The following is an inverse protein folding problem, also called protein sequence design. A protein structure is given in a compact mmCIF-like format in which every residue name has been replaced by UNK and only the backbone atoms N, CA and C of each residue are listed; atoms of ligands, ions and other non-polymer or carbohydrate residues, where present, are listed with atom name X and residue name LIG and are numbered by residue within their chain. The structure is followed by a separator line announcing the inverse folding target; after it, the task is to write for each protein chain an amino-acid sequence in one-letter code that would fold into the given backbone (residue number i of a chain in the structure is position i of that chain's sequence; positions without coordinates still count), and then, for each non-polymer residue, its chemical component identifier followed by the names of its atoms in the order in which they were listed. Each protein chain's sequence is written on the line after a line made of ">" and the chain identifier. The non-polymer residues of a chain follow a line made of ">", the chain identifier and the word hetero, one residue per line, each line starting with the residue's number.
data_IF_958039443050
#
_entry.id   IF_958039443050
#
_cell.length_a   1.000
_cell.length_b   1.000
_cell.length_c   1.000
_cell.angle_alpha   90.00
_cell.angle_beta   90.00
_cell.angle_gamma   90.00
#
_symmetry.space_group_name_H-M   'P 1'
#
loop_
_entity.id
_entity.type
_entity.pdbx_description
1 polymer ?
#
# COMPACT_ATOMS: atom_id res chain seq x y z
N UNK A 1 -1.14 -14.05 17.82
CA UNK A 1 -2.39 -13.59 17.06
C UNK A 1 -2.57 -13.61 15.22
N UNK A 2 -3.44 -14.00 15.53
CA UNK A 2 -3.87 -14.02 13.82
C UNK A 2 -3.45 -12.60 12.65
N UNK A 3 -2.71 -13.04 11.67
CA UNK A 3 -2.95 -11.91 10.76
C UNK A 3 -3.47 -11.69 9.88
N UNK A 4 -3.56 -10.44 9.98
CA UNK A 4 -4.22 -9.56 8.91
C UNK A 4 -3.70 -9.04 7.98
N UNK A 5 -3.96 -9.23 6.69
CA UNK A 5 -3.42 -8.34 5.49
C UNK A 5 -4.24 -7.46 4.61
N UNK A 6 -3.41 -6.31 4.87
CA UNK A 6 -4.28 -5.27 4.29
C UNK A 6 -3.62 -5.29 2.61
N UNK A 7 -4.85 -4.93 1.69
CA UNK A 7 -4.10 -4.82 0.28
C UNK A 7 -4.24 -2.81 0.10
N UNK A 8 -3.17 -2.81 -0.30
CA UNK A 8 -2.69 -1.63 -1.05
C UNK A 8 -2.70 -1.20 -2.58
N UNK A 9 -3.55 -1.32 -3.51
CA UNK A 9 -4.16 -0.91 -4.89
C UNK A 9 -2.90 -0.22 -5.22
N UNK A 10 -2.50 -0.24 -6.80
CA UNK A 10 -2.39 1.05 -7.14
C UNK A 10 -3.15 1.98 -8.06
N UNK A 11 -2.90 3.25 -9.08
CA UNK A 11 -3.75 3.85 -9.70
C UNK A 11 -4.79 2.84 -10.41
N UNK A 12 -5.89 3.55 -10.37
CA UNK A 12 -7.25 2.70 -11.07
C UNK A 12 -7.82 1.54 -9.97
N UNK A 13 -7.40 1.40 -8.79
CA UNK A 13 -7.75 0.49 -7.89
C UNK A 13 -7.34 -1.05 -8.42
N UNK A 14 -7.73 -2.23 -7.95
CA UNK A 14 -7.52 -3.51 -8.35
C UNK A 14 -9.03 -3.46 -8.74
N UNK A 15 -9.26 -3.85 -10.21
CA UNK A 15 -10.43 -4.72 -10.70
C UNK A 15 -11.03 -5.89 -10.05
N UNK A 16 -11.79 -6.45 -9.99
CA UNK A 16 -12.42 -7.73 -10.16
C UNK A 16 -11.97 -9.02 -10.25
N UNK A 17 -10.84 -8.78 -11.06
CA UNK A 17 -10.21 -9.83 -11.94
C UNK A 17 -8.87 -9.73 -11.54
N UNK A 18 -8.56 -8.66 -10.81
CA UNK A 18 -7.19 -8.88 -10.34
C UNK A 18 -7.02 -9.70 -8.90
N UNK A 19 -5.63 -10.00 -9.08
CA UNK A 19 -4.96 -11.08 -8.03
C UNK A 19 -5.25 -10.55 -6.68
N UNK A 20 -5.16 -9.35 -6.56
CA UNK A 20 -5.55 -8.55 -4.45
C UNK A 20 -7.40 -8.42 -4.74
N UNK A 21 -8.00 -8.20 -5.66
CA UNK A 21 -9.49 -8.68 -5.42
C UNK A 21 -10.03 -10.38 -5.23
N UNK A 22 -9.22 -10.97 -5.96
CA UNK A 22 -9.54 -12.29 -5.80
C UNK A 22 -9.19 -12.57 -4.48
N UNK A 23 -7.91 -12.56 -3.94
CA UNK A 23 -7.33 -12.98 -2.42
C UNK A 23 -8.15 -12.64 -1.76
N UNK A 24 -8.95 -11.03 -1.56
CA UNK A 24 -10.16 -10.33 -0.30
C UNK A 24 -11.55 -11.32 -0.52
N UNK A 25 -11.72 -11.76 -2.08
CA UNK A 25 -13.04 -12.32 -2.06
C UNK A 25 -13.04 -13.77 -1.26
N UNK A 26 -11.52 -14.68 -2.07
CA UNK A 26 -11.28 -15.62 -1.37
C UNK A 26 -11.46 -15.88 -0.01
N UNK A 27 -10.56 -15.13 1.05
CA UNK A 27 -10.33 -15.20 2.31
C UNK A 27 -10.65 -13.64 3.47
N UNK A 28 -12.21 -13.53 2.99
CA UNK A 28 -12.32 -11.89 3.77
C UNK A 28 -12.61 -12.10 4.87
N UNK A 29 -12.27 -13.04 5.61
CA UNK A 29 -11.58 -13.04 6.88
C UNK A 29 -10.10 -12.50 7.91
N UNK A 30 -9.21 -12.58 6.29
CA UNK A 30 -7.94 -12.32 6.76
C UNK A 30 -7.58 -11.16 5.70
N UNK A 31 -8.61 -10.88 4.23
CA UNK A 31 -7.78 -9.91 3.69
C UNK A 31 -9.06 -8.74 3.70
N UNK A 32 -8.48 -7.20 3.35
CA UNK A 32 -9.47 -6.18 3.79
C UNK A 32 -8.67 -5.24 2.37
N UNK A 33 -9.17 -4.42 1.85
CA UNK A 33 -8.65 -3.19 1.31
C UNK A 33 -8.63 -2.13 1.91
N UNK A 34 -7.17 -1.37 1.40
CA UNK A 34 -7.62 -0.25 2.04
C UNK A 34 -8.22 1.20 1.18
N UNK A 35 -9.50 1.46 0.95
CA UNK A 35 -9.98 1.87 0.91
C UNK A 35 -9.47 3.49 0.15
N UNK A 36 -9.00 3.76 -0.91
CA UNK A 36 -8.44 5.26 -0.95
C UNK A 36 -10.07 6.31 -1.61
N UNK A 37 -9.60 7.68 -1.57
CA UNK A 37 -10.56 8.34 -1.71
C UNK A 37 -10.83 8.51 -3.29
N UNK A 38 -9.27 9.20 -3.92
CA UNK A 38 -9.43 9.13 -5.34
C UNK A 38 -8.48 8.29 -5.69
N UNK A 39 -8.94 7.53 -6.94
CA UNK A 39 -7.89 6.27 -7.35
C UNK A 39 -7.17 6.49 -8.51
N UNK A 40 -8.16 7.60 -9.76
CA UNK A 40 -7.35 8.04 -10.75
C UNK A 40 -6.49 9.44 -10.95
N UNK A 41 -6.78 10.26 -9.89
CA UNK A 41 -5.58 11.61 -9.47
C UNK A 41 -5.34 11.42 -7.57
N UNK A 42 -4.38 10.14 -7.42
CA UNK A 42 -4.47 10.08 -6.02
C UNK A 42 -3.17 10.92 -5.98
N UNK A 43 -3.68 11.12 -4.45
CA UNK A 43 -2.90 12.33 -3.76
C UNK A 43 -1.75 11.52 -2.64
N UNK A 44 -0.20 11.08 -2.33
CA UNK A 44 0.28 10.55 -1.92
C UNK A 44 -0.07 10.68 0.05
N UNK A 45 -0.32 11.95 0.36
CA UNK A 45 -0.66 12.29 1.56
C UNK A 45 -2.05 12.16 2.30
N UNK A 46 -3.00 11.89 1.00
CA UNK A 46 -4.44 11.46 2.00
C UNK A 46 -4.14 9.85 1.58
N UNK A 47 -3.12 8.93 0.58
CA UNK A 47 -3.20 7.57 1.17
C UNK A 47 -2.48 7.36 1.92
N UNK A 48 -1.15 7.82 2.44
CA UNK A 48 -0.49 7.53 3.58
C UNK A 48 -1.17 7.64 4.66
N UNK A 49 -2.12 8.35 4.77
CA UNK A 49 -2.94 8.62 5.94
C UNK A 49 -4.04 7.62 6.11
N UNK A 50 -4.27 7.42 5.07
CA UNK A 50 -5.67 6.31 4.99
C UNK A 50 -4.63 4.42 5.51
N UNK A 51 -3.74 4.89 4.64
CA UNK A 51 -3.03 3.56 5.12
C UNK A 51 -2.67 3.16 6.63
N UNK A 52 -2.29 4.45 7.46
CA UNK A 52 -1.72 4.35 8.62
C UNK A 52 -3.07 4.54 9.62
N UNK A 53 -4.26 4.73 9.10
CA UNK A 53 -5.72 4.73 9.73
C UNK A 53 -5.93 3.35 10.14
N UNK A 54 -6.27 2.96 8.55
CA UNK A 54 -5.92 1.11 8.78
C UNK A 54 -5.25 0.24 9.59
N UNK A 55 -4.02 0.44 8.95
CA UNK A 55 -3.24 -0.09 10.11
C UNK A 55 -3.55 -0.09 11.67
N UNK A 56 -3.53 1.21 12.51
CA UNK A 56 -3.88 1.12 13.63
C UNK A 56 -4.93 0.44 13.85
N UNK A 57 -6.07 0.79 13.08
CA UNK A 57 -7.21 0.02 13.89
C UNK A 57 -7.22 -1.54 14.01
N UNK A 58 -5.96 -1.99 13.14
CA UNK A 58 -5.99 -3.62 12.53
C UNK A 58 -5.15 -4.44 13.90
N UNK A 59 -4.63 -3.25 14.42
CA UNK A 59 -2.98 -3.76 15.61
C UNK A 59 -2.33 -3.80 14.41
N UNK A 60 -1.15 -2.82 14.42
CA UNK A 60 -0.09 -2.97 13.89
C UNK A 60 0.98 -4.30 13.56
N UNK A 61 1.10 -4.84 15.13
CA UNK A 61 2.11 -5.99 15.21
C UNK A 61 1.43 -7.35 14.33
N UNK A 62 0.44 -7.56 14.38
CA UNK A 62 -0.42 -8.62 12.92
C UNK A 62 -0.60 -8.16 11.49
N UNK A 63 -0.39 -7.09 11.30
CA UNK A 63 -0.29 -6.63 10.04
C UNK A 63 0.67 -6.81 8.81
N UNK A 64 0.00 -7.45 7.62
CA UNK A 64 0.92 -7.55 6.67
C UNK A 64 0.15 -6.28 5.71
N UNK A 65 0.80 -5.61 4.98
CA UNK A 65 0.66 -4.86 4.00
C UNK A 65 0.80 -5.56 2.64
N UNK A 66 0.31 -5.46 1.70
CA UNK A 66 0.31 -6.25 0.46
C UNK A 66 -0.15 -5.27 -0.66
N UNK A 67 1.06 -4.89 -1.08
CA UNK A 67 0.79 -3.53 -2.03
C UNK A 67 1.08 -3.85 -3.60
N UNK A 68 0.51 -3.48 -4.18
CA UNK A 68 1.07 -3.69 -6.39
C UNK A 68 1.27 -1.87 -6.59
N UNK A 69 2.21 -2.25 -7.47
CA UNK A 69 2.30 -0.68 -8.62
C UNK A 69 2.95 0.58 -7.35
N UNK A 70 1.54 1.28 -7.87
CA UNK A 70 1.91 2.66 -7.02
C UNK A 70 1.43 2.75 -5.49
N UNK A 71 0.86 1.59 -5.14
CA UNK A 71 0.50 1.24 -3.89
C UNK A 71 1.96 0.96 -3.13
N UNK A 72 3.04 0.31 -3.61
CA UNK A 72 4.18 0.08 -2.85
C UNK A 72 4.79 1.25 -2.74
N UNK A 73 5.09 2.31 -3.50
CA UNK A 73 5.27 3.82 -3.63
C UNK A 73 5.12 4.47 -2.16
N UNK A 74 3.49 4.07 -1.97
CA UNK A 74 2.49 4.82 -1.08
C UNK A 74 3.34 4.22 0.31
N UNK A 75 3.56 2.73 0.27
CA UNK A 75 3.92 2.42 1.70
C UNK A 75 5.57 2.85 1.99
N UNK A 76 6.09 3.05 0.92
CA UNK A 76 7.87 3.43 1.42
C UNK A 76 7.35 4.83 1.72
N UNK A 77 6.66 6.01 1.28
CA UNK A 77 6.09 7.27 2.13
C UNK A 77 5.72 7.00 2.88
N UNK A 78 4.21 6.53 3.67
CA UNK A 78 4.07 5.89 4.82
C UNK A 78 4.86 5.90 5.82
N UNK A 79 5.69 4.15 5.32
CA UNK A 79 6.76 4.03 6.71
C UNK A 79 7.76 5.08 6.78
N UNK A 80 8.16 6.00 6.11
CA UNK A 80 9.06 7.54 6.08
C UNK A 80 8.26 8.30 7.18
N UNK A 81 6.96 8.23 6.59
CA UNK A 81 6.09 9.28 7.89
C UNK A 81 5.71 9.00 9.24
N UNK A 82 5.43 7.98 8.81
CA UNK A 82 4.95 7.49 10.27
C UNK A 82 5.69 6.59 11.27
N UNK A 83 7.04 5.64 10.59
CA UNK A 83 7.35 4.96 11.65
C UNK A 83 6.93 4.22 11.81
N UNK A 84 5.41 3.71 11.88
CA UNK A 84 4.91 2.40 12.42
C UNK A 84 5.22 1.00 12.00
N UNK A 85 5.17 0.33 13.15
CA UNK A 85 6.07 -0.94 12.88
C UNK A 85 4.86 -1.90 12.83
N UNK A 86 5.09 -2.58 11.60
CA UNK A 86 3.99 -3.77 11.36
C UNK A 86 4.68 -4.89 11.16
N UNK A 87 4.03 -6.31 11.50
CA UNK A 87 4.65 -7.53 10.56
C UNK A 87 5.41 -7.92 10.09
N UNK A 88 4.86 -7.23 8.58
CA UNK A 88 5.84 -6.92 7.40
C UNK A 88 4.63 -6.21 6.11
N UNK A 89 5.81 -6.47 4.89
CA UNK A 89 4.91 -6.05 3.61
C UNK A 89 5.25 -6.64 2.65
N UNK A 90 4.11 -7.13 1.79
CA UNK A 90 4.70 -7.73 -0.26
C UNK A 90 4.26 -6.83 -0.81
N UNK A 91 5.61 -6.20 -1.56
CA UNK A 91 5.27 -5.15 -2.54
C UNK A 91 5.48 -5.81 -3.94
N UNK A 92 4.42 -5.68 -4.68
CA UNK A 92 4.56 -6.62 -6.15
C UNK A 92 4.43 -5.27 -7.06
N UNK A 93 5.79 -5.82 -8.19
CA UNK A 93 5.36 -5.02 -8.84
C UNK A 93 6.05 -3.10 -8.39
N UNK A 94 6.35 -2.55 -8.15
CA UNK A 94 6.90 -1.25 -7.28
C UNK A 94 6.94 -0.26 -8.50
N UNK A 95 5.98 0.48 -8.65
CA UNK A 95 6.26 1.76 -9.48
C UNK A 95 7.43 2.40 -9.45
N UNK A 96 7.73 3.23 -10.88
CA UNK A 96 9.29 3.91 -10.97
C UNK A 96 8.26 5.45 -11.18
N UNK A 97 7.60 5.79 -10.32
CA UNK A 97 7.17 7.48 -10.58
C UNK A 97 8.19 8.52 -10.44
N UNK A 98 9.46 8.42 -10.55
CA UNK A 98 10.45 9.46 -11.03
C UNK A 98 10.81 9.17 -12.60
N UNK A 99 10.80 8.35 -12.94
CA UNK A 99 10.47 7.86 -14.63
C UNK A 99 10.05 9.07 -15.27
N UNK A 100 10.69 8.92 -16.61
CA UNK A 100 10.11 9.82 -17.55
C UNK A 100 9.18 9.68 -18.63
N UNK A 101 8.42 8.16 -18.94
CA UNK A 101 7.79 7.45 -18.78
C UNK A 101 6.90 7.16 -17.89
N UNK A 102 6.77 8.17 -17.19
CA UNK A 102 5.43 7.52 -15.71
C UNK A 102 4.73 8.66 -16.14
N UNK A 103 3.42 8.59 -16.71
CA UNK A 103 2.20 9.22 -17.35
C UNK A 103 0.65 9.49 -16.34
N UNK A 104 0.66 9.23 -15.09
CA UNK A 104 -0.12 8.49 -14.69
C UNK A 104 -0.01 10.43 -13.42
N UNK A 105 -1.18 10.91 -13.81
CA UNK A 105 -1.82 12.47 -12.59
C UNK A 105 -1.94 11.70 -11.43
N UNK A 106 -0.45 11.88 -10.71
CA UNK A 106 -0.42 11.50 -9.48
C UNK A 106 0.46 12.71 -8.74
N UNK A 107 -0.16 13.05 -7.33
CA UNK A 107 0.64 14.10 -6.29
C UNK A 107 1.31 13.97 -5.43
N UNK A 108 2.77 14.07 -5.22
CA UNK A 108 3.03 13.77 -4.02
C UNK A 108 3.60 12.82 -3.66
N UNK A 109 4.10 11.81 -4.92
CA UNK A 109 4.71 10.29 -4.66
C UNK A 109 6.14 10.05 -4.84
N UNK A 110 6.38 11.39 -5.48
CA UNK A 110 8.09 11.70 -6.10
C UNK A 110 8.42 13.30 -4.70
N UNK A 111 9.92 12.94 -4.70
CA UNK A 111 10.84 11.45 -4.61
C UNK A 111 10.35 10.78 -3.83
N UNK A 112 10.55 9.39 -4.22
CA UNK A 112 10.71 8.39 -3.97
C UNK A 112 11.38 8.21 -2.40
N UNK A 113 10.96 7.67 -1.39
CA UNK A 113 12.19 7.31 -0.17
C UNK A 113 12.87 6.15 -0.54
N UNK A 114 14.26 6.21 -0.23
CA UNK A 114 15.26 4.85 -0.08
C UNK A 114 15.68 4.89 0.78
N UNK A 115 15.26 4.77 2.31
CA UNK A 115 15.20 4.59 3.53
C UNK A 115 15.09 3.17 3.74
N UNK A 116 15.97 2.11 4.21
CA UNK A 116 15.36 1.07 4.57
C UNK A 116 14.07 0.65 5.34
N UNK A 117 13.22 0.13 4.79
CA UNK A 117 11.97 -0.31 5.63
C UNK A 117 12.36 -0.93 7.21
N UNK A 118 11.19 -0.42 8.24
CA UNK A 118 11.83 -0.65 9.56
C UNK A 118 11.40 -1.66 9.68
N UNK A 119 10.96 -2.77 9.52
CA UNK A 119 10.00 -3.89 9.08
C UNK A 119 10.48 -4.88 7.87
N UNK A 120 9.93 -6.32 8.18
CA UNK A 120 10.51 -7.21 6.87
C UNK A 120 9.64 -6.79 5.73
N UNK A 121 9.93 -7.07 4.99
CA UNK A 121 9.82 -6.75 3.53
C UNK A 121 10.12 -7.92 2.37
N UNK A 122 8.98 -7.93 1.33
CA UNK A 122 9.62 -9.18 0.33
C UNK A 122 8.84 -8.50 -1.17
N UNK A 123 9.71 -8.26 -1.53
CA UNK A 123 9.43 -7.87 -2.99
C UNK A 123 9.54 -8.97 -4.21
#
# INVERSE_FOLDING_TARGET
>A
MKTIYLTVPGVTNSSPQHWQSLWEKEFPERFRRIEQKEWNTPACADWINEIEEKVQKANPETVVLVAHSLGCTAVAHWAQNFGTKIKGAFLVAPSDCEAESYNFDTKGFAPIPLDTLSFKSLV
#
